data_IF_989075015045
#
_entry.id   IF_989075015045
#
_cell.length_a   1.000
_cell.length_b   1.000
_cell.length_c   1.000
_cell.angle_alpha   90.00
_cell.angle_beta   90.00
_cell.angle_gamma   90.00
#
_symmetry.space_group_name_H-M   'P 1'
#
loop_
_entity.id
_entity.type
_entity.pdbx_description
1 polymer ?
#
# COMPACT_ATOMS: atom_id res chain seq x y z
N UNK A 1 -24.20 15.79 21.00
CA UNK A 1 -22.69 15.50 20.78
C UNK A 1 -22.49 15.71 19.82
N UNK A 2 -21.40 16.51 19.31
CA UNK A 2 -20.48 17.68 18.15
C UNK A 2 -19.72 16.02 17.35
N UNK A 3 -20.63 16.02 16.35
CA UNK A 3 -20.07 14.86 15.23
C UNK A 3 -18.67 15.11 15.19
N UNK A 4 -17.77 14.43 15.49
CA UNK A 4 -16.02 14.71 15.33
C UNK A 4 -15.97 14.41 13.96
N UNK A 5 -15.71 15.62 12.87
CA UNK A 5 -14.95 15.84 11.73
C UNK A 5 -14.57 14.14 11.80
N UNK A 6 -14.39 13.55 10.72
CA UNK A 6 -13.53 12.07 10.46
C UNK A 6 -12.24 12.86 10.00
N UNK A 7 -11.22 11.85 10.39
CA UNK A 7 -9.62 12.22 9.68
C UNK A 7 -9.54 12.43 8.57
N UNK A 8 -10.16 11.76 7.36
CA UNK A 8 -10.32 11.73 5.90
C UNK A 8 -10.49 13.50 5.70
N UNK A 9 -11.15 13.91 5.97
CA UNK A 9 -12.06 15.46 6.01
C UNK A 9 -10.93 16.31 6.59
N UNK A 10 -10.53 15.75 7.48
CA UNK A 10 -9.26 16.72 8.21
C UNK A 10 -8.20 17.10 7.29
N UNK A 11 -7.67 16.11 6.73
CA UNK A 11 -6.72 15.58 6.10
C UNK A 11 -6.62 16.47 4.66
N UNK A 12 -8.19 15.84 4.40
CA UNK A 12 -8.43 17.04 2.76
C UNK A 12 -8.68 18.92 3.03
N UNK A 13 -8.82 19.17 4.42
CA UNK A 13 -8.94 20.71 4.47
C UNK A 13 -7.40 21.30 4.65
N UNK A 14 -6.19 20.21 5.35
CA UNK A 14 -4.86 20.22 5.36
C UNK A 14 -4.71 20.38 4.32
N UNK A 15 -5.06 19.55 3.19
CA UNK A 15 -4.67 19.61 1.69
C UNK A 15 -4.78 20.62 1.36
N UNK A 16 -6.16 21.04 1.13
CA UNK A 16 -6.78 22.72 0.49
C UNK A 16 -6.01 23.45 1.39
N UNK A 17 -6.19 23.70 2.35
CA UNK A 17 -5.16 24.58 2.89
C UNK A 17 -3.90 25.12 2.83
N UNK A 18 -3.39 24.17 2.76
CA UNK A 18 -1.76 23.98 2.16
C UNK A 18 -1.82 24.58 0.83
N UNK A 19 -2.69 24.15 0.11
CA UNK A 19 -2.44 24.74 -1.42
C UNK A 19 -2.86 25.96 -0.98
N UNK A 20 -3.28 26.56 -0.70
CA UNK A 20 -4.19 27.68 -0.61
C UNK A 20 -2.80 28.81 -0.33
N UNK A 21 -2.53 28.64 0.57
CA UNK A 21 -1.30 29.50 1.85
C UNK A 21 0.03 29.21 0.65
N UNK A 22 -0.04 28.19 0.25
CA UNK A 22 1.37 27.87 -0.51
C UNK A 22 1.19 28.53 -1.51
N UNK A 23 0.25 28.81 -2.68
CA UNK A 23 0.20 29.20 -3.60
C UNK A 23 -0.01 30.91 -3.76
N UNK A 24 -0.49 31.43 -2.65
CA UNK A 24 -0.64 32.77 -1.85
C UNK A 24 1.04 32.97 -1.77
N UNK A 25 1.88 32.41 -0.74
CA UNK A 25 3.21 32.44 -1.02
C UNK A 25 4.77 32.65 -2.20
N UNK A 26 4.00 31.77 -3.13
CA UNK A 26 4.40 31.73 -4.86
C UNK A 26 3.94 33.22 -5.29
N UNK A 27 2.71 33.39 -5.30
CA UNK A 27 2.03 34.62 -5.91
C UNK A 27 2.97 36.03 -5.44
N UNK A 28 3.24 36.14 -3.77
CA UNK A 28 4.00 37.15 -3.07
C UNK A 28 5.40 37.73 -3.24
N UNK A 29 5.82 36.25 -2.76
CA UNK A 29 7.81 36.34 -3.09
C UNK A 29 7.91 35.55 -4.11
N UNK A 30 7.39 35.21 -5.19
CA UNK A 30 7.84 34.65 -6.28
C UNK A 30 8.28 32.74 -6.03
N UNK A 31 8.71 31.95 -6.87
CA UNK A 31 9.15 30.38 -6.38
C UNK A 31 10.48 29.84 -5.18
N UNK A 32 11.60 30.97 -5.74
CA UNK A 32 12.67 30.34 -4.91
C UNK A 32 12.21 31.14 -3.42
N UNK A 33 11.88 32.96 -3.34
CA UNK A 33 11.82 33.54 -2.04
C UNK A 33 11.14 32.27 -1.38
N UNK A 34 9.38 31.94 -1.41
CA UNK A 34 9.36 31.27 -0.86
C UNK A 34 8.92 29.77 -0.80
N UNK A 35 10.04 28.98 -1.74
CA UNK A 35 10.38 27.82 -1.41
C UNK A 35 11.50 28.15 -0.25
N UNK A 36 12.42 28.66 -0.65
CA UNK A 36 13.21 29.02 0.59
C UNK A 36 12.60 29.60 2.06
N UNK A 37 11.79 30.23 1.99
CA UNK A 37 11.19 30.76 3.07
C UNK A 37 10.09 29.38 3.63
N UNK A 38 9.45 29.08 3.06
CA UNK A 38 8.82 28.19 3.56
C UNK A 38 9.39 26.45 3.77
N UNK A 39 11.05 25.93 3.13
CA UNK A 39 11.61 25.33 3.07
C UNK A 39 12.03 25.32 4.82
N UNK A 40 12.49 26.61 5.06
CA UNK A 40 13.17 26.82 6.26
C UNK A 40 11.93 27.05 7.67
N UNK A 41 10.68 27.24 7.67
CA UNK A 41 9.67 26.92 8.50
C UNK A 41 9.10 26.91 8.44
N UNK A 42 8.37 25.80 7.58
CA UNK A 42 7.05 25.49 7.73
C UNK A 42 7.43 23.83 7.07
N UNK A 43 8.26 23.02 6.09
CA UNK A 43 8.62 22.25 5.45
C UNK A 43 8.47 21.06 6.82
N UNK A 44 9.64 21.77 7.96
CA UNK A 44 10.25 21.30 8.87
C UNK A 44 9.49 20.09 9.97
N UNK A 45 7.62 20.75 9.93
CA UNK A 45 6.95 20.39 10.46
C UNK A 45 5.82 19.05 9.53
N UNK A 46 6.17 19.36 8.36
CA UNK A 46 5.96 18.10 7.13
C UNK A 46 7.07 16.99 7.47
N UNK A 47 8.49 17.39 7.83
CA UNK A 47 9.35 16.02 7.56
C UNK A 47 9.90 15.78 9.21
N UNK A 48 9.14 16.62 10.24
CA UNK A 48 8.87 15.07 11.59
C UNK A 48 7.90 14.40 11.22
N UNK A 49 6.54 14.43 10.79
CA UNK A 49 5.49 13.91 10.10
C UNK A 49 6.03 12.46 9.16
N UNK A 50 6.81 12.90 8.14
CA UNK A 50 7.43 12.18 7.82
C UNK A 50 8.06 10.63 8.39
N UNK A 51 9.31 11.80 9.67
CA UNK A 51 9.76 11.04 10.06
C UNK A 51 9.32 9.71 10.98
N UNK A 52 8.48 10.43 11.75
CA UNK A 52 7.65 9.72 12.14
C UNK A 52 6.56 8.76 11.39
N UNK A 53 6.68 8.82 10.67
CA UNK A 53 5.46 7.48 9.76
C UNK A 53 7.27 6.40 9.69
N UNK A 54 8.43 7.22 9.14
CA UNK A 54 9.22 5.75 8.93
C UNK A 54 9.89 5.61 10.33
N UNK A 55 10.35 5.78 11.30
CA UNK A 55 9.85 5.52 12.75
C UNK A 55 9.08 3.60 12.92
N UNK A 56 7.84 4.23 12.47
CA UNK A 56 6.97 2.66 12.17
C UNK A 56 7.30 1.70 11.27
N UNK A 57 7.86 1.66 10.26
CA UNK A 57 7.78 1.25 9.42
C UNK A 57 8.52 -0.45 9.72
N UNK A 58 9.56 -0.29 10.59
CA UNK A 58 9.99 -1.18 10.38
C UNK A 58 9.49 -2.03 11.41
N UNK A 59 8.85 -2.01 12.80
CA UNK A 59 8.58 -2.72 13.65
C UNK A 59 7.00 -3.24 13.16
N UNK A 60 6.20 -2.64 12.58
CA UNK A 60 5.20 -2.58 11.74
C UNK A 60 5.13 -3.41 10.51
N UNK A 61 5.84 -3.90 9.64
CA UNK A 61 6.01 -4.85 8.96
C UNK A 61 6.66 -6.22 9.65
N UNK A 62 7.65 -5.86 10.53
CA UNK A 62 8.24 -7.15 10.71
C UNK A 62 6.93 -8.11 11.58
N UNK A 63 6.58 -7.29 12.46
CA UNK A 63 4.96 -7.62 13.42
C UNK A 63 3.98 -7.45 12.81
N UNK A 64 3.40 -7.37 11.74
CA UNK A 64 2.14 -7.61 11.13
C UNK A 64 2.28 -8.76 9.86
N UNK A 65 3.73 -8.60 9.11
CA UNK A 65 4.12 -9.88 8.83
C UNK A 65 3.89 -11.28 9.42
N UNK A 66 4.74 -11.25 10.59
CA UNK A 66 4.83 -12.01 11.67
C UNK A 66 3.51 -12.90 12.03
N UNK A 67 2.30 -11.86 12.73
CA UNK A 67 1.29 -11.81 12.80
C UNK A 67 0.19 -12.55 11.97
N UNK A 68 0.50 -11.74 10.92
CA UNK A 68 -0.01 -12.50 9.19
C UNK A 68 -0.11 -14.25 9.06
N UNK A 69 1.44 -14.13 9.20
CA UNK A 69 2.03 -15.96 8.99
C UNK A 69 1.24 -16.69 9.97
N UNK A 70 1.29 -16.42 11.95
CA UNK A 70 0.26 -16.66 12.84
C UNK A 70 -0.86 -17.42 12.91
N UNK A 71 -2.14 -15.71 12.21
CA UNK A 71 -3.31 -16.37 11.89
C UNK A 71 -3.42 -17.13 11.31
N UNK A 72 -2.50 -17.70 10.37
CA UNK A 72 -3.12 -19.00 9.38
C UNK A 72 -3.27 -20.26 9.79
N UNK A 73 -2.78 -20.11 11.14
CA UNK A 73 -3.04 -21.28 12.24
C UNK A 73 -2.39 -22.22 11.58
N UNK A 74 -3.00 -23.80 11.84
CA UNK A 74 -2.35 -24.59 11.46
C UNK A 74 -2.23 -25.02 10.24
N UNK A 75 -0.99 -25.27 9.74
CA UNK A 75 -1.04 -25.21 8.28
C UNK A 75 -1.43 -26.88 7.47
N UNK A 76 -1.51 -27.80 8.38
CA UNK A 76 -1.98 -28.56 8.17
C UNK A 76 -3.52 -28.77 7.64
N UNK A 77 -4.28 -27.97 8.52
CA UNK A 77 -5.61 -27.95 8.18
C UNK A 77 -6.50 -26.93 7.82
N UNK A 78 -5.34 -25.72 6.96
CA UNK A 78 -5.79 -24.85 6.56
C UNK A 78 -5.39 -25.25 4.84
N UNK A 79 -4.58 -26.62 4.55
CA UNK A 79 -3.85 -26.98 3.55
C UNK A 79 -4.40 -27.00 2.07
N UNK A 80 -6.30 -26.75 2.01
CA UNK A 80 -6.06 -26.51 0.44
C UNK A 80 -6.82 -25.41 0.40
N UNK A 81 -8.08 -24.88 1.33
CA UNK A 81 -8.40 -23.25 1.45
C UNK A 81 -7.43 -22.34 1.32
N UNK A 82 -6.42 -22.43 2.15
CA UNK A 82 -4.92 -21.50 2.68
C UNK A 82 -4.22 -21.38 1.45
N UNK A 83 -3.64 -22.20 0.99
CA UNK A 83 -2.84 -22.17 -0.29
C UNK A 83 -3.64 -21.84 -1.37
N UNK A 84 -4.48 -22.00 -2.00
CA UNK A 84 -5.81 -21.35 -3.11
C UNK A 84 -5.80 -19.77 -2.51
N UNK A 85 -6.23 -19.53 -1.32
CA UNK A 85 -6.25 -18.27 -1.11
C UNK A 85 -4.87 -17.10 -1.26
N UNK A 86 -3.89 -18.13 -0.69
CA UNK A 86 -2.61 -16.93 -1.13
C UNK A 86 -2.11 -16.98 -2.05
N UNK A 87 -2.27 -18.36 -3.10
CA UNK A 87 -1.63 -18.32 -4.60
C UNK A 87 -2.45 -17.30 -5.08
N UNK A 88 -3.87 -16.92 -5.19
CA UNK A 88 -4.86 -16.08 -5.59
C UNK A 88 -4.09 -14.89 -5.26
N UNK A 89 -3.92 -14.62 -4.26
CA UNK A 89 -3.75 -13.12 -3.74
C UNK A 89 -2.26 -12.33 -4.63
N UNK A 90 -1.54 -13.60 -4.22
CA UNK A 90 -0.04 -13.47 -5.14
C UNK A 90 -0.04 -13.29 -6.19
N UNK A 91 -0.93 -14.15 -7.01
CA UNK A 91 -0.86 -13.85 -8.39
C UNK A 91 -1.68 -12.46 -9.23
N UNK A 92 -2.89 -12.09 -8.63
CA UNK A 92 -3.50 -10.90 -8.35
C UNK A 92 -2.65 -9.71 -8.09
N UNK A 93 -1.58 -9.68 -7.48
CA UNK A 93 -1.29 -8.72 -7.03
C UNK A 93 0.33 -8.61 -7.63
N UNK A 94 1.07 -9.68 -8.29
CA UNK A 94 1.76 -9.59 -9.15
C UNK A 94 1.14 -8.86 -10.62
N UNK A 95 0.26 -9.28 -10.83
CA UNK A 95 -0.65 -8.66 -12.56
C UNK A 95 -0.89 -7.37 -11.39
N UNK A 96 -1.94 -6.80 -10.70
CA UNK A 96 -1.33 -5.70 -10.37
C UNK A 96 -0.17 -4.98 -11.04
N UNK A 97 0.78 -5.26 -9.84
CA UNK A 97 1.62 -4.49 -10.09
C UNK A 97 2.28 -4.17 -11.48
N UNK A 98 2.28 -5.31 -12.93
CA UNK A 98 2.42 -5.51 -13.77
C UNK A 98 1.68 -4.50 -14.16
N UNK A 99 0.54 -4.26 -14.35
CA UNK A 99 -0.58 -3.40 -14.62
C UNK A 99 -0.08 -1.97 -14.02
N UNK A 100 -0.04 -1.77 -12.88
CA UNK A 100 0.35 -0.34 -12.56
C UNK A 100 1.87 0.13 -13.16
N UNK A 101 3.01 -0.68 -13.57
CA UNK A 101 4.10 -0.13 -14.16
C UNK A 101 3.59 -0.04 -15.70
N UNK A 102 2.85 -0.86 -16.29
CA UNK A 102 2.68 -0.53 -18.13
C UNK A 102 1.66 0.88 -17.84
N UNK A 103 0.62 0.97 -16.84
CA UNK A 103 0.09 2.73 -16.85
C UNK A 103 1.26 3.72 -16.10
N UNK A 104 1.92 3.37 -15.55
CA UNK A 104 2.40 4.53 -15.38
C UNK A 104 3.44 5.13 -16.24
N UNK A 105 3.87 3.98 -17.13
CA UNK A 105 4.98 4.28 -17.97
C UNK A 105 4.38 4.70 -19.16
N UNK A 106 2.88 4.62 -19.59
CA UNK A 106 2.39 5.17 -20.79
C UNK A 106 2.32 6.95 -20.08
N UNK A 107 2.48 7.43 -18.99
CA UNK A 107 2.08 8.66 -18.40
C UNK A 107 3.62 9.30 -17.98
N UNK A 108 4.64 8.49 -18.08
CA UNK A 108 5.76 8.87 -17.68
C UNK A 108 6.53 10.07 -18.62
N UNK A 109 6.50 10.55 -19.69
CA UNK A 109 6.16 11.53 -20.66
C UNK A 109 5.62 12.90 -20.07
N UNK A 110 4.32 12.98 -19.24
CA UNK A 110 4.11 13.66 -18.45
C UNK A 110 4.11 14.24 -17.08
N UNK A 111 4.88 13.19 -16.60
CA UNK A 111 5.53 14.04 -15.35
C UNK A 111 6.54 14.72 -15.15
N UNK A 112 6.75 15.69 -14.42
CA UNK A 112 7.53 16.59 -14.24
C UNK A 112 8.67 16.22 -13.76
N UNK A 113 10.02 16.97 -13.61
CA UNK A 113 11.21 17.23 -13.47
C UNK A 113 10.99 18.30 -12.63
N UNK A 114 11.24 17.57 -11.03
CA UNK A 114 11.50 18.82 -10.38
C UNK A 114 12.83 19.40 -9.87
N UNK A 115 13.05 20.92 -10.15
CA UNK A 115 14.66 21.05 -9.87
C UNK A 115 14.98 21.13 -7.92
N UNK A 116 14.32 20.13 -7.61
CA UNK A 116 14.32 19.80 -6.30
C UNK A 116 15.86 19.36 -5.64
N UNK A 117 16.32 18.59 -6.84
CA UNK A 117 17.58 18.15 -6.78
C UNK A 117 18.99 18.03 -7.37
N UNK A 118 19.40 19.74 -7.63
CA UNK A 118 20.49 19.98 -8.14
C UNK A 118 21.58 19.79 -7.32
N UNK A 119 21.64 19.44 -6.54
CA UNK A 119 22.98 19.08 -5.55
C UNK A 119 22.89 17.64 -5.45
N UNK A 120 22.40 16.70 -5.79
CA UNK A 120 22.25 15.17 -5.61
C UNK A 120 22.53 14.31 -7.16
N UNK A 121 23.53 13.83 -7.61
CA UNK A 121 23.84 13.21 -8.43
C UNK A 121 23.24 11.61 -7.75
N UNK A 122 22.24 11.18 -8.00
CA UNK A 122 21.91 9.74 -7.64
C UNK A 122 22.29 9.01 -8.75
N UNK A 123 23.44 8.38 -8.57
CA UNK A 123 23.80 7.32 -9.28
C UNK A 123 22.55 5.71 -8.90
N UNK A 124 21.49 5.45 -10.23
CA UNK A 124 21.03 4.01 -10.06
C UNK A 124 22.21 3.26 -9.63
N UNK A 125 21.62 2.58 -8.22
CA UNK A 125 22.45 1.44 -7.79
C UNK A 125 22.15 0.61 -9.20
N UNK A 126 23.04 0.12 -10.03
CA UNK A 126 23.38 -0.88 -11.06
C UNK A 126 23.24 -1.98 -10.35
N UNK A 127 22.05 -2.73 -9.95
CA UNK A 127 22.54 -4.26 -8.86
C UNK A 127 21.64 -4.85 -10.01
N UNK A 128 22.73 -6.49 -10.34
CA UNK A 128 22.68 -7.65 -10.54
C UNK A 128 21.27 -8.16 -10.22
N UNK A 129 20.27 -8.70 -11.26
CA UNK A 129 19.02 -9.17 -10.86
C UNK A 129 19.35 -10.64 -9.71
N UNK A 130 20.17 -11.68 -9.85
CA UNK A 130 20.86 -12.40 -9.43
C UNK A 130 21.28 -11.81 -7.93
N UNK A 131 22.56 -11.02 -7.63
CA UNK A 131 22.68 -10.20 -6.22
C UNK A 131 21.69 -9.97 -5.68
N UNK A 132 20.81 -9.32 -5.88
CA UNK A 132 19.51 -8.76 -5.75
C UNK A 132 18.51 -10.29 -5.15
N UNK A 133 18.18 -11.02 -5.63
CA UNK A 133 17.74 -12.71 -5.27
C UNK A 133 18.69 -12.71 -3.95
N UNK A 134 20.13 -12.79 -4.09
CA UNK A 134 20.63 -13.24 -3.07
C UNK A 134 20.39 -12.40 -1.35
N UNK A 135 20.67 -11.56 -2.25
CA UNK A 135 20.90 -10.18 -0.98
C UNK A 135 19.32 -10.07 -0.34
N UNK A 136 18.16 -10.51 -0.94
CA UNK A 136 16.72 -10.81 0.00
C UNK A 136 17.23 -11.55 1.21
N UNK A 137 17.65 -12.52 1.39
CA UNK A 137 18.37 -13.17 2.47
C UNK A 137 19.23 -12.50 3.19
N UNK A 138 19.03 -12.72 4.49
CA UNK A 138 19.90 -11.67 5.41
C UNK A 138 21.07 -12.60 6.00
N UNK A 139 22.39 -12.13 6.25
CA UNK A 139 23.01 -12.80 6.17
C UNK A 139 23.35 -12.65 8.53
N UNK A 140 22.11 -12.14 8.69
CA UNK A 140 22.17 -11.44 10.10
C UNK A 140 20.66 -10.63 10.60
N UNK A 141 20.14 -11.01 11.51
CA UNK A 141 18.93 -10.53 11.40
C UNK A 141 18.70 -9.68 12.16
N UNK A 142 19.52 -9.17 12.89
CA UNK A 142 19.56 -7.40 13.23
C UNK A 142 20.12 -6.25 12.35
N UNK A 143 20.98 -6.31 11.97
CA UNK A 143 21.38 -5.53 10.41
C UNK A 143 20.46 -5.18 9.66
N UNK A 144 19.00 -6.18 9.33
CA UNK A 144 18.71 -5.66 8.24
C UNK A 144 17.26 -4.76 9.31
N UNK A 145 17.04 -4.58 10.57
CA UNK A 145 16.22 -3.77 11.20
C UNK A 145 16.69 -2.38 11.29
N UNK A 146 18.09 -2.34 11.97
CA UNK A 146 18.89 -1.34 11.61
C UNK A 146 18.69 -0.81 10.86
N UNK A 147 19.07 -1.15 9.37
CA UNK A 147 19.72 -0.52 8.00
C UNK A 147 17.90 -0.31 7.38
N UNK A 148 17.26 -0.37 7.97
CA UNK A 148 15.76 -0.89 7.29
C UNK A 148 15.83 -1.53 5.94
N UNK A 149 16.37 -2.13 5.67
CA UNK A 149 16.45 -3.43 4.83
C UNK A 149 14.95 -4.15 4.03
N UNK A 150 14.11 -3.74 4.02
CA UNK A 150 12.79 -4.17 3.95
C UNK A 150 12.59 -5.53 3.60
N UNK A 151 13.42 -5.93 2.47
CA UNK A 151 12.72 -7.53 1.48
C UNK A 151 13.53 -7.98 2.75
N UNK A 152 14.78 -7.84 3.32
CA UNK A 152 15.26 -8.74 4.15
C UNK A 152 14.59 -8.97 6.02
N UNK A 153 14.03 -8.10 6.34
CA UNK A 153 13.30 -7.81 7.32
C UNK A 153 11.65 -8.88 7.03
N UNK A 154 11.27 -8.97 5.64
CA UNK A 154 9.99 -9.67 5.24
C UNK A 154 10.66 -10.89 5.24
N UNK A 155 11.65 -11.35 5.03
CA UNK A 155 12.08 -12.82 5.10
C UNK A 155 12.39 -12.98 6.46
N UNK A 156 12.78 -12.26 7.27
CA UNK A 156 13.07 -12.47 8.49
C UNK A 156 11.44 -13.11 9.37
N UNK A 157 10.66 -11.78 8.74
CA UNK A 157 9.07 -12.14 9.40
C UNK A 157 8.41 -13.33 9.38
N UNK A 158 8.58 -14.12 7.59
CA UNK A 158 8.42 -15.11 7.10
C UNK A 158 8.80 -16.43 7.90
N UNK A 159 10.31 -16.09 8.12
CA UNK A 159 10.78 -17.15 9.11
C UNK A 159 10.54 -17.49 10.07
N UNK A 160 10.87 -16.59 11.14
CA UNK A 160 9.90 -16.66 12.57
C UNK A 160 8.47 -16.74 12.56
N UNK A 161 7.60 -15.96 12.28
CA UNK A 161 6.09 -16.53 11.93
C UNK A 161 5.57 -18.14 11.32
N UNK A 162 6.66 -18.33 10.68
CA UNK A 162 6.34 -19.95 10.53
C UNK A 162 6.98 -21.28 11.47
N UNK A 163 8.57 -20.49 11.55
CA UNK A 163 9.05 -21.21 12.80
C UNK A 163 7.81 -21.05 14.38
N UNK A 164 7.13 -19.95 14.42
CA UNK A 164 6.29 -20.17 15.61
C UNK A 164 5.07 -21.48 15.21
N UNK A 165 4.35 -21.34 14.13
CA UNK A 165 3.67 -22.15 14.13
C UNK A 165 4.24 -23.67 13.78
N UNK A 166 6.00 -23.53 13.57
CA UNK A 166 5.88 -25.26 13.78
C UNK A 166 6.23 -25.44 14.94
N UNK A 167 6.70 -24.66 15.90
CA UNK A 167 6.65 -24.63 16.89
C UNK A 167 5.54 -24.71 18.49
N UNK A 168 4.73 -25.42 17.31
CA UNK A 168 3.41 -25.39 18.16
C UNK A 168 3.05 -25.05 19.20
N UNK A 169 2.38 -25.67 20.52
CA UNK A 169 2.24 -25.40 21.60
C UNK A 169 3.61 -24.53 22.71
N UNK A 170 4.63 -24.79 22.41
CA UNK A 170 6.14 -23.92 22.62
C UNK A 170 5.80 -22.61 22.27
N UNK A 171 5.39 -22.47 20.82
CA UNK A 171 5.25 -21.17 20.36
C UNK A 171 4.42 -20.06 20.47
N UNK A 172 3.54 -20.68 21.07
CA UNK A 172 2.20 -19.84 21.18
C UNK A 172 2.67 -18.75 22.68
N UNK A 173 3.23 -18.95 23.29
CA UNK A 173 3.62 -17.55 24.29
C UNK A 173 3.77 -16.44 23.06
N UNK A 174 5.37 -17.13 22.53
CA UNK A 174 5.78 -16.11 21.83
C UNK A 174 4.57 -15.67 20.58
N UNK A 175 3.39 -16.15 19.72
CA UNK A 175 2.75 -16.01 18.68
C UNK A 175 1.62 -14.56 19.53
N UNK A 176 1.61 -15.08 20.78
CA UNK A 176 0.30 -14.32 21.61
C UNK A 176 1.62 -12.89 22.04
N UNK A 177 2.90 -12.49 21.73
CA UNK A 177 3.57 -11.77 22.69
C UNK A 177 3.29 -10.80 21.08
N UNK A 178 3.75 -11.41 19.72
CA UNK A 178 3.53 -10.98 18.37
C UNK A 178 2.29 -10.65 18.17
N UNK A 179 1.71 -10.88 18.61
CA UNK A 179 0.07 -10.33 18.01
C UNK A 179 -0.07 -9.31 19.10
N UNK A 180 0.47 -9.32 20.59
CA UNK A 180 -0.24 -7.98 21.46
C UNK A 180 0.66 -7.02 21.36
N UNK A 181 1.84 -6.93 20.45
CA UNK A 181 2.74 -6.19 20.07
C UNK A 181 2.50 -5.53 18.81
N UNK A 182 1.81 -6.37 18.08
CA UNK A 182 1.60 -5.95 16.85
C UNK A 182 0.17 -4.65 17.33
N UNK A 183 -0.66 -5.48 17.59
CA UNK A 183 -1.70 -4.31 18.43
C UNK A 183 -1.19 -2.92 18.52
N UNK A 184 0.04 -2.90 20.02
CA UNK A 184 0.42 -1.62 20.29
C UNK A 184 0.61 -0.63 19.40
N UNK A 185 1.34 -1.39 18.34
CA UNK A 185 2.11 -0.56 16.97
C UNK A 185 1.27 -0.26 16.01
N UNK A 186 -0.16 -0.96 16.10
CA UNK A 186 -1.02 0.15 14.90
C UNK A 186 -1.52 0.71 16.07
N UNK A 187 -1.73 1.00 17.14
CA UNK A 187 -2.54 2.24 18.10
C UNK A 187 -1.38 3.09 17.69
N UNK A 188 0.19 2.85 18.10
CA UNK A 188 0.77 4.19 17.74
C UNK A 188 0.71 4.71 16.24
N UNK A 189 1.20 3.95 15.14
CA UNK A 189 0.50 4.42 13.99
C UNK A 189 -0.52 5.08 13.60
N UNK A 190 -1.87 4.88 14.73
CA UNK A 190 -2.91 5.52 15.03
C UNK A 190 -2.64 6.87 15.26
N UNK A 191 -1.91 7.31 16.23
CA UNK A 191 -1.57 8.42 16.74
C UNK A 191 -0.40 9.27 15.78
N UNK A 192 0.53 8.64 14.84
CA UNK A 192 1.19 9.05 13.84
C UNK A 192 -0.08 9.34 12.85
N UNK A 193 -0.85 8.88 12.50
CA UNK A 193 -1.57 9.26 11.55
C UNK A 193 -2.83 10.37 11.62
N UNK A 194 -2.91 10.62 13.31
CA UNK A 194 -3.51 11.96 13.57
C UNK A 194 -3.31 12.90 13.67
N UNK A 195 -1.87 12.72 13.40
CA UNK A 195 -0.98 14.08 12.58
C UNK A 195 -1.08 14.24 11.21
N UNK A 196 -1.30 13.44 10.49
CA UNK A 196 -1.90 13.50 8.56
C UNK A 196 -2.14 15.03 8.73
N UNK A 197 -3.18 15.18 8.73
CA UNK A 197 -3.94 16.76 8.86
C UNK A 197 -2.69 18.05 8.79
N UNK A 198 -1.91 18.12 9.48
CA UNK A 198 -1.05 19.25 9.81
C UNK A 198 0.59 19.20 8.65
N UNK A 199 0.75 18.01 8.73
CA UNK A 199 2.21 17.17 8.33
C UNK A 199 1.29 17.48 6.82
N UNK A 200 0.36 16.95 5.92
CA UNK A 200 0.09 17.29 4.74
C UNK A 200 -0.28 18.85 4.48
N UNK A 201 -0.68 19.63 5.02
CA UNK A 201 -0.91 20.84 5.37
C UNK A 201 0.53 21.71 5.37
N UNK A 202 1.89 21.09 5.78
CA UNK A 202 2.76 21.96 5.93
C UNK A 202 3.89 21.53 4.48
N UNK A 203 3.58 20.45 4.33
CA UNK A 203 4.35 19.98 3.03
C UNK A 203 3.65 20.50 1.95
N UNK A 204 2.43 20.35 1.90
CA UNK A 204 1.53 21.20 0.48
C UNK A 204 1.81 22.84 0.45
N UNK A 205 2.06 23.19 1.67
CA UNK A 205 2.37 24.90 1.55
C UNK A 205 3.89 24.67 0.90
N UNK A 206 5.00 24.56 1.33
CA UNK A 206 6.17 23.78 0.91
C UNK A 206 6.20 24.10 -0.75
N UNK A 207 5.75 22.74 -1.47
CA UNK A 207 5.20 22.16 -2.31
C UNK A 207 5.06 23.02 -3.57
N UNK A 208 3.92 23.62 -2.94
CA UNK A 208 3.52 24.39 -3.91
C UNK A 208 4.00 25.88 -3.73
N UNK A 209 4.28 26.41 -3.08
CA UNK A 209 5.23 27.31 -2.97
C UNK A 209 6.52 27.52 -3.54
N UNK A 210 6.99 26.24 -3.53
CA UNK A 210 8.69 25.96 -4.62
C UNK A 210 8.33 25.86 -5.87
N UNK A 211 7.10 25.29 -5.90
CA UNK A 211 7.01 24.07 -7.80
C UNK A 211 5.66 25.36 -8.63
N UNK A 212 5.26 25.84 -7.82
CA UNK A 212 3.90 26.87 -8.44
C UNK A 212 2.48 25.75 -8.38
N UNK A 213 1.77 26.35 -8.96
CA UNK A 213 0.19 25.99 -9.19
C UNK A 213 0.18 24.45 -10.06
N UNK A 214 1.50 24.70 -10.92
CA UNK A 214 1.24 23.60 -11.82
C UNK A 214 2.22 22.18 -10.92
N UNK A 215 2.31 21.78 -10.25
CA UNK A 215 2.92 20.70 -9.53
C UNK A 215 1.16 19.64 -9.48
N UNK A 216 0.25 20.84 -9.41
CA UNK A 216 -1.04 20.00 -9.11
C UNK A 216 -1.70 19.22 -10.23
N UNK A 217 -1.40 20.06 -11.19
CA UNK A 217 -1.76 19.00 -12.68
C UNK A 217 -0.73 17.72 -12.64
N UNK A 218 0.20 17.83 -12.02
CA UNK A 218 0.72 16.78 -12.34
C UNK A 218 0.30 15.50 -11.22
N UNK A 219 0.16 16.02 -9.49
CA UNK A 219 -0.38 15.30 -9.06
C UNK A 219 -1.57 14.51 -9.43
N UNK A 220 -2.67 15.07 -10.62
CA UNK A 220 -3.62 14.66 -10.93
C UNK A 220 -3.97 13.94 -11.92
N UNK A 221 -2.63 13.83 -12.54
CA UNK A 221 -2.29 12.78 -13.39
C UNK A 221 -1.70 11.91 -12.81
N UNK A 222 -1.06 11.50 -12.17
CA UNK A 222 -0.49 10.54 -11.17
C UNK A 222 -1.61 9.90 -10.42
N UNK A 223 -2.28 10.73 -9.64
CA UNK A 223 -4.49 10.58 -9.34
C UNK A 223 -4.51 9.49 -10.78
N UNK A 224 -4.69 9.88 -11.85
CA UNK A 224 -5.70 9.67 -12.80
C UNK A 224 -5.29 8.26 -13.25
N UNK A 225 -3.52 8.03 -13.58
CA UNK A 225 -3.04 7.16 -14.15
C UNK A 225 -3.67 5.57 -12.86
N UNK A 226 -3.30 6.14 -11.43
CA UNK A 226 -3.32 5.43 -10.78
C UNK A 226 -4.88 4.45 -10.75
N UNK A 227 -5.80 5.49 -11.06
CA UNK A 227 -7.67 4.85 -11.16
C UNK A 227 -7.45 4.47 -12.57
N UNK A 228 -6.74 4.46 -13.31
CA UNK A 228 -7.04 3.75 -14.96
C UNK A 228 -6.62 2.55 -14.08
N UNK A 229 -5.31 2.00 -13.84
CA UNK A 229 -5.06 1.00 -13.17
C UNK A 229 -5.69 -0.14 -12.34
N UNK A 230 -6.53 0.52 -11.26
CA UNK A 230 -7.85 0.08 -10.81
C UNK A 230 -8.57 -0.29 -11.47
N UNK A 231 -9.26 0.53 -12.59
CA UNK A 231 -10.28 0.14 -13.24
C UNK A 231 -10.44 -1.48 -14.14
N UNK A 232 -8.74 -0.78 -14.53
CA UNK A 232 -7.95 -2.25 -15.65
C UNK A 232 -8.22 -3.37 -14.87
N UNK A 233 -7.42 -3.18 -13.99
CA UNK A 233 -7.44 -4.20 -12.77
C UNK A 233 -8.93 -5.10 -12.57
N UNK A 234 -9.77 -4.45 -12.08
CA UNK A 234 -10.91 -4.59 -12.08
C UNK A 234 -11.84 -5.76 -13.40
N UNK A 235 -11.51 -4.85 -14.05
CA UNK A 235 -12.14 -4.63 -15.47
C UNK A 235 -11.61 -6.65 -16.41
N UNK A 236 -10.54 -6.45 -16.16
CA UNK A 236 -9.91 -7.45 -16.52
C UNK A 236 -9.48 -9.14 -15.62
N UNK A 237 -8.86 -8.29 -14.34
CA UNK A 237 -8.43 -9.33 -13.59
C UNK A 237 -9.35 -10.28 -12.77
N UNK A 238 -10.67 -9.26 -11.98
CA UNK A 238 -11.69 -9.67 -11.21
C UNK A 238 -12.39 -10.42 -12.40
N UNK A 239 -13.01 -9.48 -13.14
CA UNK A 239 -14.13 -10.28 -13.96
C UNK A 239 -14.11 -11.32 -14.82
N UNK A 240 -12.25 -11.26 -15.08
CA UNK A 240 -11.93 -13.20 -16.16
C UNK A 240 -11.86 -14.49 -14.44
N UNK A 241 -11.38 -13.50 -13.55
CA UNK A 241 -11.33 -13.90 -12.50
C UNK A 241 -12.68 -15.06 -12.26
N UNK A 242 -14.01 -14.15 -11.89
CA UNK A 242 -14.81 -14.61 -11.22
C UNK A 242 -15.92 -15.19 -12.20
N UNK A 243 -15.87 -15.01 -13.74
CA UNK A 243 -16.16 -15.80 -14.63
C UNK A 243 -15.66 -17.36 -14.85
N UNK A 244 -13.65 -17.04 -15.25
CA UNK A 244 -13.83 -18.36 -15.40
C UNK A 244 -13.75 -19.25 -14.14
N UNK A 245 -13.22 -18.87 -13.13
CA UNK A 245 -12.68 -19.50 -11.68
C UNK A 245 -14.28 -20.19 -11.19
N UNK A 246 -14.92 -19.15 -10.93
CA UNK A 246 -16.08 -19.16 -9.91
C UNK A 246 -17.05 -19.32 -10.78
N UNK A 247 -17.87 -19.05 -12.19
CA UNK A 247 -18.45 -19.44 -13.23
C UNK A 247 -19.94 -18.44 -13.10
N UNK A 248 -19.29 -17.15 -12.21
CA UNK A 248 -20.32 -16.22 -11.81
C UNK A 248 -20.19 -15.07 -13.33
N UNK A 249 -21.82 -14.47 -13.35
CA UNK A 249 -21.38 -13.72 -14.11
C UNK A 249 -20.67 -11.90 -13.43
N UNK A 250 -20.13 -11.53 -14.27
CA UNK A 250 -19.27 -10.43 -13.65
C UNK A 250 -20.25 -8.80 -13.40
N UNK A 251 -21.03 -8.88 -14.33
CA UNK A 251 -22.16 -7.84 -13.84
C UNK A 251 -22.83 -8.14 -12.70
N UNK A 252 -22.94 -9.88 -12.28
CA UNK A 252 -24.00 -9.77 -10.82
C UNK A 252 -23.27 -10.34 -9.90
N UNK A 253 -21.80 -10.53 -9.73
CA UNK A 253 -20.75 -9.81 -9.00
C UNK A 253 -20.42 -8.38 -8.60
N UNK A 254 -20.32 -7.94 -9.57
CA UNK A 254 -19.93 -6.13 -9.10
C UNK A 254 -21.15 -5.70 -8.53
N UNK A 255 -22.39 -6.21 -9.00
CA UNK A 255 -23.95 -5.62 -8.64
C UNK A 255 -24.02 -5.61 -6.82
N UNK A 256 -23.52 -7.10 -6.54
CA UNK A 256 -23.29 -7.54 -5.32
C UNK A 256 -22.27 -7.35 -4.33
N UNK A 257 -20.93 -6.82 -5.19
CA UNK A 257 -19.79 -6.55 -3.85
C UNK A 257 -19.65 -4.67 -3.73
N UNK A 258 -20.92 -4.07 -4.83
CA UNK A 258 -20.98 -2.37 -4.77
C UNK A 258 -21.37 -2.28 -3.27
N UNK A 259 -22.10 -2.48 -2.11
CA UNK A 259 -22.04 -2.08 -0.92
C UNK A 259 -20.86 -1.84 -0.28
N UNK A 260 -19.75 -3.33 -0.32
CA UNK A 260 -18.42 -3.64 0.30
C UNK A 260 -17.58 -2.45 -0.20
N UNK A 261 -17.80 -2.70 -2.02
CA UNK A 261 -16.91 -1.37 -2.23
C UNK A 261 -17.26 0.03 -1.82
N UNK A 262 -18.21 0.69 -1.90
CA UNK A 262 -18.53 1.81 -1.53
C UNK A 262 -18.30 2.32 -0.72
N UNK A 263 -18.38 1.32 0.95
CA UNK A 263 -18.05 1.44 2.22
C UNK A 263 -16.37 1.66 2.45
N UNK A 264 -15.98 0.37 1.51
CA UNK A 264 -14.42 0.54 1.58
C UNK A 264 -13.80 1.80 1.01
N UNK A 265 -14.38 2.36 -0.15
CA UNK A 265 -14.12 3.07 -0.49
C UNK A 265 -14.13 4.62 0.65
N UNK A 266 -15.33 4.76 1.05
CA UNK A 266 -15.24 6.24 2.32
C UNK A 266 -14.16 5.78 3.11
N UNK A 267 -14.29 4.81 4.26
CA UNK A 267 -13.91 4.15 5.09
C UNK A 267 -12.05 4.13 5.07
N UNK A 268 -11.83 3.69 3.77
CA UNK A 268 -10.37 3.63 3.61
C UNK A 268 -10.04 2.48 4.54
N UNK A 269 -10.94 1.31 5.38
CA UNK A 269 -10.05 0.33 6.01
C UNK A 269 -10.51 -1.01 5.23
N UNK A 270 -10.27 -1.60 4.66
CA UNK A 270 -10.40 -3.26 4.45
C UNK A 270 -11.08 -3.72 5.98
N UNK A 271 -10.60 -3.66 7.18
CA UNK A 271 -10.73 -4.58 8.43
C UNK A 271 -11.89 -3.87 8.55
N UNK A 272 -12.28 -2.77 8.69
CA UNK A 272 -13.86 -1.85 8.82
C UNK A 272 -14.84 -2.24 7.89
N UNK A 273 -14.61 -3.04 6.85
CA UNK A 273 -15.68 -3.17 5.74
C UNK A 273 -15.74 -5.00 6.06
N UNK A 274 -14.96 -5.82 6.56
CA UNK A 274 -14.92 -7.39 6.80
C UNK A 274 -16.94 -7.39 7.18
N UNK A 275 -17.47 -6.71 7.70
CA UNK A 275 -18.79 -7.70 8.41
C UNK A 275 -19.63 -7.89 6.66
N UNK A 276 -19.81 -6.39 6.17
CA UNK A 276 -20.20 -6.18 4.96
C UNK A 276 -19.59 -7.06 3.99
N UNK A 277 -18.24 -6.49 3.62
CA UNK A 277 -17.49 -7.61 2.54
C UNK A 277 -18.40 -9.29 2.68
N UNK A 278 -18.42 -9.71 3.85
CA UNK A 278 -19.06 -10.86 4.20
C UNK A 278 -20.84 -11.14 3.98
N UNK A 279 -21.64 -10.17 4.14
CA UNK A 279 -22.89 -10.24 4.36
C UNK A 279 -22.97 -10.36 2.45
N UNK A 280 -22.23 -8.91 1.57
CA UNK A 280 -21.88 -9.67 0.06
C UNK A 280 -22.12 -11.04 -0.45
N UNK A 281 -20.68 -11.71 0.30
CA UNK A 281 -20.40 -12.98 0.28
C UNK A 281 -21.77 -14.00 0.37
N UNK A 282 -21.73 -13.73 1.20
CA UNK A 282 -23.08 -14.93 1.70
C UNK A 282 -24.32 -14.47 0.78
N UNK A 283 -24.74 -13.60 0.63
CA UNK A 283 -25.60 -13.51 -0.48
C UNK A 283 -25.35 -13.76 -2.19
N UNK A 284 -23.54 -13.72 -2.52
CA UNK A 284 -23.23 -14.66 -3.78
C UNK A 284 -23.33 -16.07 -3.44
N UNK A 285 -23.65 -16.66 -2.37
CA UNK A 285 -23.52 -18.20 -1.96
C UNK A 285 -22.41 -18.83 -1.49
N UNK A 286 -21.56 -17.93 -1.19
CA UNK A 286 -20.41 -18.51 -0.83
C UNK A 286 -20.33 -19.24 0.25
N UNK A 287 -19.46 -20.53 0.76
CA UNK A 287 -19.59 -21.12 1.92
C UNK A 287 -19.18 -20.19 2.73
N UNK A 288 -19.39 -20.53 4.13
CA UNK A 288 -19.51 -19.82 5.43
C UNK A 288 -18.01 -20.04 6.08
N UNK A 289 -17.28 -21.09 5.91
CA UNK A 289 -16.17 -21.76 6.20
C UNK A 289 -15.16 -20.92 5.40
N UNK A 290 -15.52 -21.04 3.90
CA UNK A 290 -14.31 -20.01 3.41
C UNK A 290 -15.00 -18.24 3.42
N UNK A 291 -15.79 -18.14 3.41
CA UNK A 291 -15.78 -16.01 4.11
C UNK A 291 -15.38 -15.98 5.20
N UNK A 292 -15.57 -17.12 6.08
CA UNK A 292 -14.29 -16.60 8.04
C UNK A 292 -13.32 -16.53 7.38
N UNK A 293 -12.56 -17.66 6.72
CA UNK A 293 -11.23 -17.38 6.53
C UNK A 293 -10.84 -16.66 5.75
N UNK A 294 -10.90 -16.79 4.28
CA UNK A 294 -10.60 -15.89 2.86
C UNK A 294 -10.50 -14.48 3.32
N UNK A 295 -11.92 -13.63 3.82
CA UNK A 295 -12.02 -12.43 3.77
C UNK A 295 -11.30 -12.16 5.24
N UNK A 296 -10.76 -12.12 6.17
CA UNK A 296 -9.98 -11.44 7.00
C UNK A 296 -8.74 -11.54 7.30
N UNK A 297 -8.08 -13.15 6.18
CA UNK A 297 -6.82 -13.06 5.68
C UNK A 297 -6.79 -12.34 4.47
N UNK A 298 -7.30 -11.85 3.60
CA UNK A 298 -7.67 -10.92 1.95
C UNK A 298 -7.65 -9.20 3.07
N UNK A 299 -8.57 -9.05 4.12
CA UNK A 299 -7.83 -7.52 4.21
C UNK A 299 -6.57 -7.54 4.97
N UNK A 300 -5.61 -8.37 5.03
CA UNK A 300 -4.29 -8.30 5.40
C UNK A 300 -3.13 -8.63 4.46
N UNK A 301 -3.52 -9.74 3.64
CA UNK A 301 -2.80 -10.08 2.60
C UNK A 301 -2.55 -9.84 1.39
N UNK A 302 -4.21 -9.54 0.42
CA UNK A 302 -4.67 -8.83 -0.72
C UNK A 302 -4.40 -7.16 -0.89
N UNK A 303 -3.40 -6.90 -1.88
CA UNK A 303 -3.04 -5.31 -1.39
C UNK A 303 -2.71 -4.81 -3.04
N UNK A 304 -3.55 -5.56 -3.83
CA UNK A 304 -3.50 -5.48 -5.17
C UNK A 304 -3.79 -3.39 -5.83
N UNK A 305 -4.62 -3.01 -5.12
CA UNK A 305 -4.88 -1.85 -5.67
C UNK A 305 -3.66 -0.91 -4.76
N UNK A 306 -3.20 -1.01 -3.70
CA UNK A 306 -2.02 -0.62 -2.77
C UNK A 306 -0.69 -1.04 -3.75
N UNK A 307 -0.49 -2.35 -4.31
CA UNK A 307 0.26 -2.49 -5.44
C UNK A 307 0.48 -1.81 -6.88
N UNK A 308 -0.65 -1.57 -7.62
CA UNK A 308 -0.94 -0.58 -8.49
C UNK A 308 0.11 1.19 -7.96
N UNK A 309 -0.82 1.49 -6.96
CA UNK A 309 -0.83 2.30 -6.53
C UNK A 309 1.06 2.56 -6.04
N UNK A 310 1.83 2.18 -5.67
CA UNK A 310 2.98 1.80 -5.52
C UNK A 310 4.12 1.47 -6.85
N UNK A 311 3.89 0.65 -7.57
CA UNK A 311 3.91 0.80 -9.09
C UNK A 311 3.68 2.13 -9.72
N UNK A 312 3.14 2.85 -9.39
CA UNK A 312 2.47 4.66 -10.49
C UNK A 312 2.93 5.46 -9.39
N UNK A 313 3.06 5.41 -8.19
CA UNK A 313 4.10 6.24 -7.58
C UNK A 313 5.51 6.37 -7.74
N UNK A 314 6.00 4.59 -7.52
CA UNK A 314 7.60 4.90 -8.13
C UNK A 314 8.14 5.32 -9.14
N UNK A 315 7.39 5.16 -10.12
CA UNK A 315 7.61 5.88 -11.32
C UNK A 315 7.39 7.78 -11.64
N UNK A 316 6.70 7.89 -10.93
CA UNK A 316 5.98 9.36 -10.53
C UNK A 316 7.52 9.88 -10.11
N UNK A 317 7.67 9.27 -9.20
CA UNK A 317 8.90 9.89 -7.92
C UNK A 317 9.92 9.96 -8.54
N UNK A 318 10.55 9.02 -9.36
CA UNK A 318 11.91 8.26 -9.77
C UNK A 318 11.97 9.30 -11.13
N UNK A 319 10.71 9.70 -12.10
CA UNK A 319 10.70 10.88 -13.02
C UNK A 319 10.74 12.06 -12.55
N UNK A 320 10.39 12.70 -11.27
CA UNK A 320 10.41 13.82 -10.68
C UNK A 320 11.81 14.20 -10.17
N UNK A 321 12.62 12.94 -10.08
CA UNK A 321 14.15 13.38 -9.73
C UNK A 321 15.22 12.94 -10.38
N UNK A 322 14.93 13.08 -11.79
CA UNK A 322 15.28 12.80 -12.82
C UNK A 322 15.77 10.96 -13.06
N UNK A 323 15.46 9.81 -12.20
CA UNK A 323 15.74 8.52 -12.15
C UNK A 323 15.02 8.23 -13.50
N UNK A 324 15.81 7.56 -14.24
CA UNK A 324 14.85 6.00 -15.40
C UNK A 324 14.89 5.00 -14.92
N UNK A 325 14.26 4.44 -14.30
CA UNK A 325 13.80 3.32 -13.75
C UNK A 325 14.35 2.13 -15.15
N UNK A 326 14.96 1.16 -14.93
CA UNK A 326 15.74 -0.48 -15.91
C UNK A 326 14.75 -0.94 -15.83
N UNK A 327 14.50 -1.78 -16.64
CA UNK A 327 13.50 -2.78 -16.29
C UNK A 327 14.08 -3.91 -15.08
N UNK A 328 15.13 -4.32 -14.72
CA UNK A 328 15.37 -4.90 -13.22
C UNK A 328 15.11 -4.16 -12.28
N UNK A 329 14.91 -2.76 -12.25
CA UNK A 329 14.26 -2.43 -11.22
C UNK A 329 12.96 -2.44 -11.57
N UNK A 330 12.50 -2.04 -12.48
CA UNK A 330 10.57 -2.59 -12.64
C UNK A 330 10.52 -4.12 -12.12
N UNK A 331 11.32 -4.64 -12.13
CA UNK A 331 11.27 -6.08 -11.89
C UNK A 331 10.88 -6.26 -9.99
N UNK A 332 12.36 -5.53 -9.43
CA UNK A 332 12.38 -5.46 -7.93
C UNK A 332 11.17 -4.85 -7.93
N UNK A 333 10.35 -3.80 -8.19
CA UNK A 333 9.65 -3.40 -7.61
C UNK A 333 8.03 -4.17 -8.06
N UNK A 334 7.87 -4.61 -8.59
CA UNK A 334 7.17 -6.10 -8.63
C UNK A 334 7.25 -7.43 -7.59
N UNK A 335 8.62 -7.81 -7.35
CA UNK A 335 8.98 -8.51 -6.38
C UNK A 335 8.89 -7.59 -5.27
N UNK A 336 9.09 -6.76 -4.91
CA UNK A 336 8.97 -5.79 -3.60
C UNK A 336 7.58 -5.78 -3.05
N UNK A 337 6.40 -5.12 -3.85
CA UNK A 337 5.48 -4.47 -3.68
C UNK A 337 4.59 -5.77 -3.45
N UNK A 338 4.68 -6.80 -4.33
CA UNK A 338 4.00 -8.76 -3.87
C UNK A 338 4.19 -9.06 -2.52
N UNK A 339 5.61 -9.10 -2.08
CA UNK A 339 5.98 -9.34 -1.23
C UNK A 339 5.29 -8.62 0.43
N UNK A 340 5.37 -7.55 -0.03
CA UNK A 340 4.77 -6.09 1.14
C UNK A 340 3.51 -6.36 1.32
N UNK A 341 2.77 -7.05 0.24
CA UNK A 341 0.96 -7.07 0.29
C UNK A 341 0.69 -7.99 1.12
N UNK A 342 1.96 -8.80 1.53
CA UNK A 342 1.77 -10.14 2.72
C UNK A 342 2.10 -9.54 3.61
N UNK A 343 0.78 -8.69 4.67
CA UNK A 343 1.04 -8.87 6.16
C UNK A 343 0.96 -6.64 6.16
N UNK A 344 0.92 -6.55 4.80
CA UNK A 344 0.17 -5.11 5.18
C UNK A 344 -1.03 -5.19 5.89
N UNK A 345 -0.72 -3.84 7.37
CA UNK A 345 -2.06 -3.97 7.84
C UNK A 345 -3.47 -3.13 6.85
N UNK A 346 -4.59 -3.77 6.69
CA UNK A 346 -5.80 -3.69 6.38
C UNK A 346 -6.33 -1.94 6.93
N UNK A 347 -5.89 -1.28 7.09
CA UNK A 347 -5.69 -0.07 7.81
C UNK A 347 -5.05 1.34 6.83
N UNK A 348 -6.05 2.03 7.01
CA UNK A 348 -5.88 3.55 6.75
C UNK A 348 -4.21 4.01 6.32
N UNK A 349 -3.74 4.39 5.46
CA UNK A 349 -2.21 4.72 5.56
C UNK A 349 -0.88 3.55 5.23
N UNK A 350 -1.49 2.75 5.44
CA UNK A 350 -0.63 1.45 5.36
C UNK A 350 0.67 1.09 4.02
N UNK A 351 -0.31 1.71 3.13
CA UNK A 351 0.23 2.05 1.69
C UNK A 351 1.35 3.02 1.23
N UNK A 352 1.44 3.89 2.26
CA UNK A 352 2.62 4.64 1.90
C UNK A 352 3.67 4.26 2.97
N UNK A 353 3.32 3.79 3.68
CA UNK A 353 4.64 3.23 4.40
C UNK A 353 5.48 2.25 3.02
N UNK A 354 4.70 1.58 3.18
CA UNK A 354 5.06 0.50 1.73
C UNK A 354 5.56 0.74 0.65
N UNK A 355 5.12 2.24 0.24
CA UNK A 355 5.89 2.78 -0.91
C UNK A 355 7.47 3.47 -0.46
N UNK A 356 7.78 3.49 0.69
CA UNK A 356 9.14 4.14 1.27
C UNK A 356 9.84 2.56 0.92
N UNK A 357 9.58 1.53 0.82
CA UNK A 357 10.12 0.10 0.80
C UNK A 357 10.64 0.04 -1.07
N UNK A 358 9.32 0.19 -1.56
CA UNK A 358 9.36 -0.13 -3.28
C UNK A 358 10.50 1.31 -3.61
N UNK A 359 10.20 2.59 -2.98
CA UNK A 359 11.64 3.41 -3.36
C UNK A 359 13.14 3.12 -2.71
N UNK A 360 13.07 2.37 -1.73
CA UNK A 360 14.27 2.11 -1.58
C UNK A 360 14.81 1.00 -1.88
N UNK A 361 14.28 0.04 -2.50
CA UNK A 361 14.33 -1.13 -3.06
C UNK A 361 15.02 -0.72 -4.55
N UNK A 362 14.62 0.56 -5.14
CA UNK A 362 14.90 0.97 -6.14
C UNK A 362 15.91 1.71 -6.28
N UNK A 363 16.38 2.56 -5.00
CA UNK A 363 17.31 3.60 -5.11
C UNK A 363 16.54 5.03 -5.59
N UNK A 364 15.44 4.96 -5.30
CA UNK A 364 14.60 6.40 -5.05
C UNK A 364 14.79 7.25 -3.31
N UNK A 365 14.88 8.02 -3.01
CA UNK A 365 15.07 8.86 -2.21
C UNK A 365 13.58 8.81 -1.98
N UNK A 366 13.45 8.37 -0.65
CA UNK A 366 11.95 8.51 0.02
C UNK A 366 11.79 9.64 0.54
N UNK A 367 13.15 10.85 0.69
CA UNK A 367 12.46 11.94 1.29
C UNK A 367 11.02 12.58 0.21
N UNK A 368 11.24 12.52 -1.06
CA UNK A 368 10.00 12.37 -1.89
C UNK A 368 8.59 12.25 -1.91
N UNK A 369 8.88 11.12 -1.07
CA UNK A 369 7.30 10.70 -0.70
C UNK A 369 6.35 12.48 -0.29
N UNK A 370 6.67 13.13 0.58
CA UNK A 370 6.30 14.05 0.39
C UNK A 370 5.23 15.07 -0.01
N UNK A 371 5.56 14.96 -1.32
CA UNK A 371 5.06 14.93 -2.73
C UNK A 371 3.90 14.95 -3.05
N UNK A 372 4.12 12.81 -2.86
CA UNK A 372 2.48 12.24 -2.98
C UNK A 372 1.59 12.70 -1.80
N UNK A 373 1.93 12.24 -0.76
CA UNK A 373 1.30 12.32 0.72
C UNK A 373 0.55 13.10 0.98
N UNK A 374 0.46 14.02 0.52
CA UNK A 374 -0.95 15.81 -0.09
C UNK A 374 -2.34 15.25 -0.81
N UNK A 375 -1.70 13.98 -1.63
CA UNK A 375 -3.03 13.41 -2.06
C UNK A 375 -3.38 12.01 -1.95
N UNK A 376 -2.22 11.27 -1.12
CA UNK A 376 -2.67 9.82 -0.87
C UNK A 376 -3.83 9.18 -0.14
N UNK A 377 -4.47 10.41 0.48
CA UNK A 377 -6.08 9.88 0.84
C UNK A 377 -7.07 9.51 -0.35
N UNK A 378 -6.67 10.51 -1.46
CA UNK A 378 -7.66 9.87 -2.87
C UNK A 378 -7.31 8.19 -2.94
N UNK A 379 -5.62 8.47 -3.64
CA UNK A 379 -5.38 6.98 -3.73
C UNK A 379 -5.83 6.42 -2.60
N UNK A 380 -5.66 6.10 -1.08
CA UNK A 380 -6.41 5.39 -0.28
C UNK A 380 -7.65 5.19 -0.97
N UNK A 381 -8.32 5.79 -0.87
CA UNK A 381 -9.89 5.63 -1.42
C UNK A 381 -10.13 4.74 -2.40
N UNK A 382 -9.61 4.33 -2.96
CA UNK A 382 -9.56 3.70 -4.59
C UNK A 382 -9.13 1.87 -4.54
N UNK A 383 -7.93 2.58 -3.66
CA UNK A 383 -6.90 1.14 -3.45
C UNK A 383 -7.73 0.12 -2.36
N UNK A 384 -8.42 0.81 -1.41
CA UNK A 384 -8.94 -0.01 -0.55
C UNK A 384 -10.19 -0.89 -1.06
N UNK A 385 -10.99 0.26 -1.91
CA UNK A 385 -12.61 -0.32 -2.54
C UNK A 385 -12.10 -1.72 -3.40
N UNK A 386 -10.73 -1.28 -4.22
CA UNK A 386 -10.36 -1.99 -4.76
C UNK A 386 -9.93 -3.31 -4.28
N UNK A 387 -9.30 -3.37 -3.04
CA UNK A 387 -8.79 -4.64 -1.68
C UNK A 387 -10.00 -5.19 -1.92
N UNK A 388 -10.92 -4.89 -1.25
CA UNK A 388 -12.08 -5.05 -1.02
C UNK A 388 -12.82 -5.88 -2.30
N UNK A 389 -12.58 -5.40 -3.18
CA UNK A 389 -13.22 -6.28 -4.45
C UNK A 389 -12.73 -7.90 -4.86
N UNK A 390 -11.60 -7.23 -4.43
CA UNK A 390 -10.59 -8.62 -4.12
C UNK A 390 -10.61 -9.87 -3.85
N UNK A 391 -10.88 -9.51 -2.46
CA UNK A 391 -10.89 -10.16 -1.26
C UNK A 391 -12.31 -10.98 -1.30
N UNK A 392 -13.26 -10.03 -1.89
CA UNK A 392 -14.86 -10.97 -2.54
C UNK A 392 -14.63 -11.78 -3.75
N UNK A 393 -13.71 -11.56 -4.48
CA UNK A 393 -13.65 -12.01 -6.40
C UNK A 393 -12.90 -13.71 -5.12
N UNK A 394 -11.67 -13.12 -4.87
CA UNK A 394 -10.90 -14.75 -4.14
C UNK A 394 -11.85 -15.53 -3.50
N UNK A 395 -12.79 -15.00 -2.35
CA UNK A 395 -14.10 -15.88 -1.65
C UNK A 395 -14.81 -16.77 -2.36
N UNK A 396 -15.51 -16.14 -3.40
CA UNK A 396 -16.17 -16.46 -4.53
C UNK A 396 -15.38 -17.70 -5.00
N UNK A 397 -14.47 -17.25 -5.84
CA UNK A 397 -13.44 -18.44 -6.40
C UNK A 397 -12.86 -19.69 -5.77
N UNK A 398 -12.31 -19.51 -4.49
CA UNK A 398 -12.13 -20.55 -3.58
C UNK A 398 -13.56 -21.27 -3.25
N UNK A 399 -14.58 -20.45 -2.98
CA UNK A 399 -15.85 -21.53 -2.75
C UNK A 399 -15.95 -22.25 -3.77
N UNK A 400 -16.50 -21.99 -5.41
CA UNK A 400 -16.41 -22.43 -6.45
C UNK A 400 -15.71 -23.93 -5.85
N UNK A 401 -14.33 -23.92 -6.12
CA UNK A 401 -13.33 -24.90 -6.10
C UNK A 401 -13.67 -26.12 -4.68
N UNK A 402 -13.92 -25.28 -3.87
CA UNK A 402 -14.58 -26.28 -2.97
C UNK A 402 -15.64 -27.33 -3.03
N UNK A 403 -16.57 -26.61 -3.77
CA UNK A 403 -17.56 -27.41 -3.86
C UNK A 403 -17.48 -28.71 -5.13
N UNK A 404 -16.62 -28.23 -6.17
CA UNK A 404 -15.86 -29.04 -6.66
C UNK A 404 -15.22 -30.49 -6.40
N UNK A 405 -14.74 -30.68 -5.21
CA UNK A 405 -13.35 -30.68 -4.98
C UNK A 405 -14.40 -31.73 -4.10
N UNK A 406 -15.12 -31.61 -3.69
CA UNK A 406 -16.59 -32.16 -2.38
C UNK A 406 -17.19 -33.41 -3.40
N UNK A 407 -17.42 -33.37 -4.60
CA UNK A 407 -18.16 -34.30 -5.57
C UNK A 407 -17.18 -35.54 -6.38
#
# INVERSE_FOLDING_TARGET
MKKQMNLSVKILIGLVLGIIVGAVFWATMGAEAAGDFTGKYIKPFGDIFVNLLKFIVVPLVLLSIMDGVISMGDISKVGKIGWKTVAYFLVTTAIACVIGLVVASLFKASFPLLKLAEDAVYEAKHSNLMDTIVNIFPGNAVSPLVNSSMLQIIVIALFFGCGILVAGEKGKPFGTFISSFNEVTQKVMGFILALSPYGVFALMVWVVAAQGTKILGSLGLVLLAAYIGYVIHVVLVYSMSVKIFARMSPGAFFKKVFPAAAFAFTSTSSVATLPITRDCCDDMGVKGEVSSFVLPLGATINMDGTAIYQCVAAIFLAKCVGIDLTLTQMILIIVTATLASIGTAGTSGAGMIMLAMVLDAVGVPTTYIGIIYGIDRLFDMGRTALNVVGDASCAVCVSHWEGKDAA
#
